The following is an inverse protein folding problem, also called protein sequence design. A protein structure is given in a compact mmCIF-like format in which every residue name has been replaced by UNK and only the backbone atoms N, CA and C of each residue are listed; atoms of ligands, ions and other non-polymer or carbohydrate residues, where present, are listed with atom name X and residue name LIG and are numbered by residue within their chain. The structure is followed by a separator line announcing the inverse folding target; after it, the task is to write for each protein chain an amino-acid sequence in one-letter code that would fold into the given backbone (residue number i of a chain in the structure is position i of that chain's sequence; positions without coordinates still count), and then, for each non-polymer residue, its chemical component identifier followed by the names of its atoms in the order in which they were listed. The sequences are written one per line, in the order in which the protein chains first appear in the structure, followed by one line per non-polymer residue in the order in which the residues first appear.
data_IF_657016857005
#
_entry.id   IF_657016857005
#
_cell.length_a   1.000
_cell.length_b   1.000
_cell.length_c   1.000
_cell.angle_alpha   90.00
_cell.angle_beta   90.00
_cell.angle_gamma   90.00
#
_symmetry.space_group_name_H-M   'P 1'
#
loop_
_entity.id
_entity.type
_entity.pdbx_description
1 polymer ?
#
# COMPACT_ATOMS: atom_id res chain seq x y z
N UNK A 1 -15.24 17.42 43.12
CA UNK A 1 -15.17 16.39 42.07
C UNK A 1 -13.11 16.09 42.58
N UNK A 2 -13.51 14.47 42.77
CA UNK A 2 -12.13 14.06 42.97
C UNK A 2 -11.81 13.37 41.24
N UNK A 3 -10.67 13.86 40.69
CA UNK A 3 -10.26 13.88 39.24
C UNK A 3 -9.29 12.59 39.17
N UNK A 4 -9.24 11.75 40.13
CA UNK A 4 -7.88 10.83 40.42
C UNK A 4 -8.43 9.52 39.37
N UNK A 5 -9.73 9.51 39.22
CA UNK A 5 -10.12 8.64 38.23
C UNK A 5 -10.21 8.81 36.79
N UNK A 6 -9.34 9.79 36.48
CA UNK A 6 -9.38 10.01 34.94
C UNK A 6 -7.65 9.77 34.88
N UNK A 7 -7.46 8.24 34.52
CA UNK A 7 -6.04 7.70 34.09
C UNK A 7 -5.55 8.74 33.56
N UNK A 8 -3.73 9.01 33.87
CA UNK A 8 -3.07 9.73 32.69
C UNK A 8 -3.64 9.29 31.37
N UNK A 9 -2.99 10.22 30.48
CA UNK A 9 -2.56 9.56 28.68
C UNK A 9 -1.89 8.23 28.64
N UNK A 10 -2.44 7.33 28.10
CA UNK A 10 -1.51 6.01 28.17
C UNK A 10 -0.66 6.24 27.35
N UNK A 11 0.62 5.59 27.45
CA UNK A 11 1.81 5.44 26.85
C UNK A 11 1.68 4.95 25.34
N UNK A 12 2.53 5.96 24.50
CA UNK A 12 2.12 6.08 22.89
C UNK A 12 3.91 4.81 22.56
N UNK A 13 3.62 4.15 21.52
CA UNK A 13 4.71 3.39 20.85
C UNK A 13 5.32 4.48 20.02
N UNK A 14 6.84 4.47 19.99
CA UNK A 14 7.42 5.34 18.98
C UNK A 14 8.03 5.12 17.99
N UNK A 15 7.38 5.34 16.69
CA UNK A 15 8.91 4.90 15.42
C UNK A 15 9.20 6.08 14.90
N UNK A 16 10.46 6.11 14.64
CA UNK A 16 11.34 7.15 13.91
C UNK A 16 11.27 7.04 12.88
N UNK A 17 11.08 7.98 12.50
CA UNK A 17 11.31 8.14 10.64
C UNK A 17 12.28 9.18 9.72
N UNK A 18 13.34 8.66 9.14
CA UNK A 18 13.94 9.22 8.24
C UNK A 18 14.03 9.65 7.37
N UNK A 19 13.44 10.72 6.74
CA UNK A 19 12.95 11.10 5.38
C UNK A 19 13.90 11.51 4.89
N UNK A 20 13.85 12.18 3.72
CA UNK A 20 15.01 12.72 2.69
C UNK A 20 14.22 13.89 2.73
N UNK A 21 15.16 15.30 2.75
CA UNK A 21 14.25 16.84 2.56
C UNK A 21 13.85 17.13 2.31
N UNK A 22 13.27 16.59 0.83
CA UNK A 22 11.65 16.92 -0.10
C UNK A 22 10.86 16.45 -0.10
N UNK A 23 10.94 15.23 1.24
CA UNK A 23 9.55 14.49 1.70
C UNK A 23 8.42 15.33 1.60
N UNK A 24 7.46 15.03 1.00
CA UNK A 24 6.47 16.46 1.48
C UNK A 24 4.98 15.62 2.07
N UNK A 25 4.66 14.12 2.21
CA UNK A 25 3.69 13.45 2.39
C UNK A 25 3.56 13.12 3.66
N UNK A 26 4.62 13.83 4.41
CA UNK A 26 4.24 12.99 5.98
C UNK A 26 2.88 13.06 6.44
N UNK A 27 1.80 13.65 6.02
CA UNK A 27 0.53 13.30 6.55
C UNK A 27 0.11 11.76 6.09
N UNK A 28 0.78 11.38 4.72
CA UNK A 28 0.11 10.23 4.72
C UNK A 28 0.79 9.20 5.13
N UNK A 29 1.60 8.93 5.91
CA UNK A 29 2.61 8.06 6.41
C UNK A 29 1.43 7.76 8.03
N UNK A 30 1.25 8.85 8.67
CA UNK A 30 0.01 8.90 9.78
C UNK A 30 -1.67 7.82 9.55
N UNK A 31 -1.69 7.79 7.97
CA UNK A 31 -3.09 7.09 7.78
C UNK A 31 -2.84 5.80 8.27
N UNK A 32 -1.77 5.15 8.39
CA UNK A 32 -1.32 3.54 8.36
C UNK A 32 -1.06 3.44 10.32
N UNK A 33 -1.08 4.44 10.91
CA UNK A 33 -0.88 4.68 12.02
C UNK A 33 -2.03 4.47 12.90
N UNK A 34 -1.72 3.29 14.23
CA UNK A 34 -3.09 3.46 14.82
C UNK A 34 -2.84 4.39 16.31
N UNK A 35 -3.93 5.04 17.13
CA UNK A 35 -4.00 6.14 17.82
C UNK A 35 -3.06 5.33 18.95
N UNK A 36 -2.43 4.47 19.42
CA UNK A 36 -1.82 3.87 20.41
C UNK A 36 0.21 4.26 19.78
N UNK A 37 0.60 4.45 18.91
CA UNK A 37 1.67 5.04 18.16
C UNK A 37 1.62 5.86 17.68
N UNK A 38 2.77 6.88 17.96
CA UNK A 38 3.75 7.71 17.53
C UNK A 38 4.71 7.72 16.52
N UNK A 39 4.51 9.05 15.48
CA UNK A 39 5.49 9.30 14.47
C UNK A 39 6.61 9.92 14.98
N UNK A 40 7.53 10.09 14.90
CA UNK A 40 8.93 11.16 14.96
C UNK A 40 9.43 10.91 13.72
N UNK A 41 9.20 11.96 12.92
CA UNK A 41 9.91 12.50 11.85
C UNK A 41 11.30 13.44 12.05
N UNK A 42 11.95 12.88 11.25
CA UNK A 42 13.52 14.09 10.67
C UNK A 42 13.51 13.93 9.46
N UNK A 43 14.45 14.88 9.23
CA UNK A 43 14.98 14.73 7.58
C UNK A 43 16.45 14.94 7.50
N UNK A 44 17.03 14.24 6.11
CA UNK A 44 17.97 14.20 5.95
C UNK A 44 18.45 15.77 5.62
N UNK A 45 19.92 16.03 5.78
CA UNK A 45 20.10 17.56 4.88
C UNK A 45 19.91 17.86 3.63
N UNK A 46 19.98 19.12 3.08
CA UNK A 46 19.10 19.54 2.32
C UNK A 46 20.80 19.54 1.04
N UNK A 47 20.05 18.45 -0.16
CA UNK A 47 20.89 18.56 -1.14
C UNK A 47 20.73 19.20 -2.63
N UNK A 48 21.32 20.17 -3.48
CA UNK A 48 20.90 20.90 -4.51
C UNK A 48 20.93 20.25 -5.42
N UNK A 49 21.07 18.52 -5.64
CA UNK A 49 20.78 17.57 -6.91
C UNK A 49 18.87 17.33 -7.06
N UNK A 50 18.89 17.61 -8.29
CA UNK A 50 17.99 16.30 -8.70
C UNK A 50 18.06 15.08 -8.38
N UNK A 51 16.45 14.65 -8.71
CA UNK A 51 16.28 13.29 -8.48
C UNK A 51 16.99 12.65 -9.64
N UNK A 52 18.01 11.89 -8.87
CA UNK A 52 19.03 10.88 -9.72
C UNK A 52 19.70 9.84 -9.04
N UNK A 53 20.23 8.70 -9.41
CA UNK A 53 21.00 7.66 -8.45
C UNK A 53 22.18 8.90 -8.23
N UNK A 54 22.28 9.51 -8.33
CA UNK A 54 23.51 10.71 -7.50
C UNK A 54 23.04 10.79 -6.23
N UNK A 55 21.69 11.97 -6.52
CA UNK A 55 20.90 12.16 -5.04
C UNK A 55 20.90 10.85 -4.53
N UNK A 56 20.37 9.98 -4.96
CA UNK A 56 20.06 8.84 -4.20
C UNK A 56 21.66 8.62 -3.51
N UNK A 57 22.50 8.28 -3.82
CA UNK A 57 23.90 8.08 -2.72
C UNK A 57 24.22 8.92 -1.72
N UNK A 58 24.06 10.53 -2.16
CA UNK A 58 23.92 11.11 -1.50
C UNK A 58 23.28 11.41 -0.05
N UNK A 59 22.26 10.95 -0.43
CA UNK A 59 20.74 11.12 0.81
C UNK A 59 20.92 9.45 1.86
N UNK A 60 21.90 8.89 1.09
CA UNK A 60 21.67 7.41 1.71
C UNK A 60 23.31 7.32 2.33
N UNK A 61 24.21 8.29 2.18
CA UNK A 61 25.22 8.44 3.09
C UNK A 61 25.44 8.07 4.51
N UNK A 62 25.96 6.78 4.93
CA UNK A 62 26.12 6.45 6.51
C UNK A 62 25.94 7.89 7.57
N UNK A 63 26.80 8.80 7.37
CA UNK A 63 27.28 9.98 8.29
C UNK A 63 26.28 10.89 7.92
N UNK A 64 25.57 10.77 7.21
CA UNK A 64 24.37 11.80 6.86
C UNK A 64 23.18 11.24 7.72
N UNK A 65 23.08 9.81 8.28
CA UNK A 65 22.04 9.45 8.58
C UNK A 65 22.17 8.71 9.85
N UNK A 66 23.32 8.76 10.55
CA UNK A 66 24.14 8.89 12.01
C UNK A 66 23.66 10.24 12.53
N UNK A 67 23.46 11.60 12.12
CA UNK A 67 22.78 12.42 12.88
C UNK A 67 21.25 12.69 12.88
N UNK A 68 20.98 12.16 11.87
CA UNK A 68 19.45 12.37 11.83
C UNK A 68 18.79 10.67 12.77
N UNK A 69 19.46 9.72 12.79
CA UNK A 69 19.18 8.68 13.49
C UNK A 69 19.07 9.10 15.41
N UNK A 70 20.76 9.55 15.56
CA UNK A 70 20.77 10.48 16.73
C UNK A 70 19.20 11.39 17.33
N UNK A 71 19.31 12.56 16.34
CA UNK A 71 17.95 13.16 16.62
C UNK A 71 17.03 12.81 16.86
N UNK A 72 16.47 11.22 16.12
CA UNK A 72 15.25 10.33 17.07
C UNK A 72 15.16 10.00 18.46
N UNK A 73 16.59 9.65 18.27
CA UNK A 73 16.89 8.60 19.59
C UNK A 73 16.74 9.73 20.67
N UNK A 74 16.58 10.98 21.12
CA UNK A 74 15.96 11.38 21.95
C UNK A 74 14.79 11.43 22.36
N UNK A 75 13.92 10.63 21.92
CA UNK A 75 12.56 10.47 21.98
C UNK A 75 12.73 9.07 22.37
N UNK A 76 13.18 8.10 22.20
CA UNK A 76 13.72 6.90 22.39
C UNK A 76 12.20 6.15 21.89
N UNK A 77 12.42 5.90 20.37
CA UNK A 77 11.78 5.17 19.39
C UNK A 77 12.04 4.00 19.53
N UNK A 78 10.70 2.51 19.32
CA UNK A 78 10.95 1.44 19.18
C UNK A 78 11.83 0.81 17.91
N UNK A 79 11.59 1.62 17.04
CA UNK A 79 12.07 1.29 15.74
C UNK A 79 12.43 2.67 15.32
N UNK A 80 13.63 2.59 14.00
CA UNK A 80 13.45 3.35 13.33
C UNK A 80 13.72 2.96 11.73
N UNK A 81 13.15 4.00 10.36
CA UNK A 81 12.78 3.47 9.44
C UNK A 81 13.29 4.59 8.86
N UNK A 82 14.06 4.64 7.47
CA UNK A 82 14.41 5.26 6.28
C UNK A 82 13.25 5.40 5.24
N UNK A 83 12.54 6.23 5.09
CA UNK A 83 11.55 6.58 4.51
C UNK A 83 11.66 6.92 2.96
N UNK A 84 13.00 6.43 2.04
CA UNK A 84 13.52 6.84 0.59
C UNK A 84 13.58 5.57 0.26
N UNK A 85 12.76 5.16 -1.16
CA UNK A 85 12.74 4.08 -1.80
C UNK A 85 14.40 4.16 -2.76
N UNK A 86 14.31 5.39 -3.05
CA UNK A 86 15.65 5.59 -3.91
C UNK A 86 17.04 5.18 -3.32
N UNK A 87 17.03 5.88 -2.33
CA UNK A 87 18.13 6.08 -1.32
C UNK A 87 18.62 4.42 -0.73
N UNK A 88 17.16 3.69 -0.25
CA UNK A 88 17.84 2.34 0.25
C UNK A 88 18.26 1.22 -0.46
N UNK A 89 17.69 1.87 -2.34
CA UNK A 89 17.94 0.47 -3.53
C UNK A 89 19.02 1.16 -3.83
N UNK A 90 19.74 2.25 -3.98
CA UNK A 90 20.74 2.40 -5.07
C UNK A 90 22.02 1.49 -4.87
N UNK A 91 22.44 1.08 -3.67
CA UNK A 91 23.61 0.24 -3.40
C UNK A 91 22.89 -1.43 -3.44
N UNK A 92 22.42 -1.65 -4.09
CA UNK A 92 21.52 -3.18 -4.05
C UNK A 92 21.60 -3.35 -2.69
N UNK A 93 21.01 -4.84 -2.74
CA UNK A 93 21.02 -5.63 -1.73
C UNK A 93 22.04 -5.35 -0.09
N UNK A 94 23.21 -5.51 -0.81
CA UNK A 94 24.21 -5.28 -0.08
C UNK A 94 24.42 -4.40 0.43
N UNK A 95 24.36 -2.95 0.05
CA UNK A 95 24.21 -1.65 0.34
C UNK A 95 22.69 -0.93 1.11
N UNK A 96 21.90 -2.05 1.00
CA UNK A 96 20.43 -1.31 1.45
C UNK A 96 20.97 -2.30 3.09
N UNK A 97 21.39 -3.32 3.18
CA UNK A 97 21.77 -4.20 4.23
C UNK A 97 23.06 -3.40 4.94
N UNK A 98 23.87 -2.54 5.09
CA UNK A 98 24.98 -1.61 4.92
C UNK A 98 24.20 -0.46 5.65
N UNK A 99 23.30 0.11 5.09
CA UNK A 99 22.81 1.37 5.56
C UNK A 99 21.84 0.38 6.80
N UNK A 100 21.06 0.01 6.59
CA UNK A 100 20.29 -0.75 8.24
C UNK A 100 21.25 -0.97 8.77
N UNK A 101 22.30 -1.86 8.95
CA UNK A 101 23.09 -1.76 10.20
C UNK A 101 23.59 -0.49 10.55
N UNK A 102 24.09 0.66 9.82
CA UNK A 102 24.19 1.73 10.09
C UNK A 102 23.61 2.19 11.13
N UNK A 103 22.34 2.45 10.68
CA UNK A 103 21.21 3.21 11.62
C UNK A 103 20.94 2.53 12.46
N UNK A 104 21.28 1.25 12.27
CA UNK A 104 20.91 0.07 14.36
C UNK A 104 21.95 0.81 14.63
N UNK A 105 23.01 0.97 14.33
CA UNK A 105 24.30 0.73 15.31
C UNK A 105 24.59 2.46 15.58
N UNK A 106 23.84 3.44 15.17
CA UNK A 106 24.18 4.78 15.05
C UNK A 106 22.87 4.77 16.45
N UNK A 107 21.72 4.21 16.17
CA UNK A 107 20.59 4.25 17.48
C UNK A 107 20.82 3.51 18.14
N UNK A 108 21.39 2.33 18.52
CA UNK A 108 20.92 1.20 19.23
C UNK A 108 19.49 1.03 19.31
N UNK A 109 18.72 0.78 18.18
CA UNK A 109 17.41 0.88 17.97
C UNK A 109 17.24 -0.30 16.97
N UNK A 110 16.09 -1.00 16.74
CA UNK A 110 16.46 -1.84 15.30
C UNK A 110 15.82 -0.94 13.93
N UNK A 111 16.18 -1.03 13.20
CA UNK A 111 16.33 -0.23 12.42
C UNK A 111 15.99 -0.98 10.72
N UNK A 112 15.20 -0.18 10.08
CA UNK A 112 15.04 -1.13 8.71
C UNK A 112 15.12 0.30 7.31
N UNK A 113 14.63 0.08 6.36
CA UNK A 113 14.64 0.42 4.73
C UNK A 113 13.36 0.43 4.10
N UNK A 114 12.63 1.08 3.37
CA UNK A 114 11.69 1.11 2.37
C UNK A 114 12.07 0.19 1.31
N UNK A 115 13.15 -0.20 0.90
CA UNK A 115 13.66 -1.31 0.27
C UNK A 115 13.93 -2.77 0.66
N UNK A 116 14.47 -2.62 2.18
CA UNK A 116 14.09 -4.17 3.04
C UNK A 116 12.63 -4.38 3.11
N UNK A 117 11.63 -3.11 3.53
CA UNK A 117 10.16 -3.37 3.64
C UNK A 117 9.60 -4.10 2.62
N UNK A 118 9.71 -3.38 1.47
CA UNK A 118 9.70 -4.17 0.32
C UNK A 118 9.61 -5.58 0.34
N UNK A 119 10.75 -6.07 0.02
CA UNK A 119 11.00 -7.58 0.32
C UNK A 119 10.65 -8.33 1.18
N UNK A 120 10.07 -7.88 2.65
CA UNK A 120 9.67 -8.14 3.38
C UNK A 120 8.14 -8.40 3.11
N UNK A 121 7.35 -7.45 2.65
CA UNK A 121 6.08 -7.85 2.47
C UNK A 121 5.70 -8.12 1.08
N UNK A 122 6.76 -8.12 0.38
CA UNK A 122 6.54 -9.05 -0.88
C UNK A 122 6.43 -10.85 -0.98
N UNK A 123 7.43 -10.97 0.36
CA UNK A 123 7.81 -12.72 1.21
C UNK A 123 6.24 -12.86 1.82
N UNK A 124 5.62 -11.32 2.62
CA UNK A 124 4.89 -12.20 3.43
C UNK A 124 3.29 -12.37 2.20
N UNK A 125 3.29 -11.77 0.97
CA UNK A 125 2.03 -12.18 0.38
C UNK A 125 2.83 -13.45 -1.03
N UNK A 126 3.59 -13.63 -0.58
CA UNK A 126 3.63 -14.78 -1.59
C UNK A 126 4.29 -14.59 -3.29
N UNK A 127 4.39 -13.10 -3.44
CA UNK A 127 4.88 -12.30 -4.46
C UNK A 127 6.46 -12.96 -5.09
N UNK A 128 6.27 -13.05 -6.16
CA UNK A 128 7.47 -13.25 -6.76
C UNK A 128 7.79 -12.27 -8.00
N UNK A 129 6.59 -12.21 -8.75
CA UNK A 129 6.51 -11.66 -10.09
C UNK A 129 5.72 -10.35 -10.05
N UNK A 130 6.29 -9.07 -10.16
CA UNK A 130 5.76 -8.17 -10.16
C UNK A 130 5.75 -7.18 -11.33
N UNK A 131 4.40 -5.89 -11.30
CA UNK A 131 4.57 -5.20 -12.20
C UNK A 131 5.07 -4.12 -10.98
N UNK A 132 5.76 -2.73 -11.77
CA UNK A 132 6.43 -1.96 -11.11
C UNK A 132 6.20 -0.02 -11.91
N UNK A 133 5.33 0.34 -10.74
CA UNK A 133 5.43 2.38 -11.21
C UNK A 133 6.16 2.63 -10.49
N UNK A 134 6.84 4.01 -11.47
CA UNK A 134 8.18 4.62 -10.67
C UNK A 134 7.52 5.90 -10.78
N UNK A 135 7.56 7.37 -10.60
CA UNK A 135 7.69 8.59 -10.95
C UNK A 135 8.93 9.00 -11.74
N UNK A 136 10.16 8.24 -11.37
CA UNK A 136 11.42 8.84 -11.80
C UNK A 136 11.80 8.63 -13.53
N UNK A 137 13.21 9.16 -13.45
CA UNK A 137 13.62 8.39 -15.00
C UNK A 137 14.00 7.20 -15.00
N UNK A 138 14.54 6.79 -16.37
CA UNK A 138 14.56 5.22 -16.88
C UNK A 138 15.73 4.37 -16.11
N UNK A 139 16.89 5.32 -15.84
CA UNK A 139 17.82 5.26 -15.24
C UNK A 139 17.66 4.57 -13.87
N UNK A 140 16.50 5.34 -13.06
CA UNK A 140 16.31 5.04 -11.87
C UNK A 140 15.56 3.98 -11.56
N UNK A 141 14.46 3.86 -12.16
CA UNK A 141 13.66 2.49 -12.71
C UNK A 141 14.30 1.29 -12.70
N UNK A 142 15.69 1.21 -13.78
CA UNK A 142 16.39 0.17 -13.92
C UNK A 142 17.02 -0.14 -12.98
N UNK A 143 17.63 0.51 -12.02
CA UNK A 143 18.46 0.71 -10.99
C UNK A 143 17.72 -0.17 -9.94
N UNK A 144 16.10 0.42 -9.73
CA UNK A 144 15.11 -0.58 -8.76
C UNK A 144 14.91 -1.98 -9.04
N UNK A 145 15.00 -2.14 -10.47
CA UNK A 145 14.46 -3.62 -11.20
C UNK A 145 15.45 -4.31 -10.80
N UNK A 146 16.75 -3.94 -11.20
CA UNK A 146 18.40 -4.70 -10.79
C UNK A 146 18.38 -4.99 -9.07
N UNK A 147 17.87 -4.44 -8.18
CA UNK A 147 17.42 -4.40 -6.83
C UNK A 147 16.52 -5.45 -6.84
N UNK A 148 15.60 -5.53 -6.93
CA UNK A 148 14.35 -6.44 -7.44
C UNK A 148 14.90 -7.79 -7.64
N UNK A 149 15.52 -7.61 -8.44
CA UNK A 149 16.06 -8.92 -9.34
C UNK A 149 17.68 -9.64 -8.42
N UNK A 150 18.35 -9.10 -7.63
CA UNK A 150 19.30 -9.53 -6.96
C UNK A 150 18.55 -10.03 -5.53
N UNK A 151 16.80 -9.60 -4.95
CA UNK A 151 16.36 -9.97 -3.98
C UNK A 151 15.56 -11.15 -4.70
N UNK A 152 15.78 -11.89 -5.71
CA UNK A 152 15.03 -12.93 -6.84
C UNK A 152 13.91 -12.59 -6.85
N UNK A 153 13.35 -10.93 -7.12
CA UNK A 153 12.00 -10.90 -7.54
C UNK A 153 11.83 -10.68 -9.22
N UNK A 154 10.96 -10.94 -9.66
CA UNK A 154 10.91 -10.83 -11.44
C UNK A 154 10.14 -9.36 -11.76
N UNK A 155 10.85 -8.70 -12.18
CA UNK A 155 9.82 -7.33 -12.93
C UNK A 155 9.19 -8.12 -14.15
N UNK A 156 7.87 -7.92 -14.17
CA UNK A 156 6.78 -8.33 -15.23
C UNK A 156 6.45 -7.43 -16.20
N UNK A 157 6.39 -6.04 -15.44
CA UNK A 157 6.29 -4.66 -16.32
C UNK A 157 6.35 -3.49 -15.50
N UNK A 158 6.55 -2.53 -16.59
CA UNK A 158 7.08 -1.06 -15.68
C UNK A 158 6.33 -0.12 -16.36
N UNK A 159 6.24 0.90 -15.80
CA UNK A 159 5.53 2.56 -16.45
C UNK A 159 6.50 3.20 -15.44
N UNK A 160 7.07 4.40 -16.09
CA UNK A 160 7.81 5.42 -15.25
C UNK A 160 7.20 6.83 -16.18
N UNK A 161 7.11 7.60 -15.22
CA UNK A 161 6.80 9.50 -15.75
C UNK A 161 8.28 9.90 -16.52
N UNK A 162 9.53 10.06 -15.58
CA UNK A 162 10.62 10.53 -15.60
C UNK A 162 10.74 11.70 -15.47
N UNK A 163 10.18 12.43 -14.04
CA UNK A 163 9.98 13.44 -13.33
C UNK A 163 11.50 13.26 -12.59
N UNK A 164 12.22 14.40 -12.55
CA UNK A 164 13.33 14.69 -11.86
C UNK A 164 13.23 15.60 -10.23
N UNK A 165 11.93 16.14 -10.18
CA UNK A 165 10.82 17.00 -9.15
C UNK A 165 9.69 16.96 -8.73
N UNK A 166 9.33 17.63 -7.95
CA UNK A 166 7.83 17.67 -7.84
C UNK A 166 6.45 16.49 -7.48
N UNK A 167 7.61 15.43 -7.67
CA UNK A 167 6.64 14.31 -7.45
C UNK A 167 5.40 13.92 -6.36
N UNK A 168 5.55 14.97 -5.56
CA UNK A 168 4.34 14.86 -4.77
C UNK A 168 3.23 15.73 -5.27
N UNK A 169 3.03 16.36 -6.56
CA UNK A 169 2.10 17.01 -7.31
C UNK A 169 1.11 16.42 -7.94
N UNK A 170 1.80 14.73 -8.66
CA UNK A 170 1.31 14.05 -9.46
C UNK A 170 -0.18 13.82 -9.16
N UNK A 171 -0.67 13.95 -9.26
CA UNK A 171 -2.65 13.67 -9.22
C UNK A 171 -2.75 12.01 -9.34
N UNK A 172 -3.38 11.36 -8.46
CA UNK A 172 -4.01 10.64 -8.39
C UNK A 172 -4.34 9.46 -9.88
N UNK A 173 -4.87 10.73 -10.45
CA UNK A 173 -5.72 9.77 -11.82
C UNK A 173 -4.08 9.35 -12.97
N UNK A 174 -2.79 10.29 -12.82
CA UNK A 174 -1.88 9.71 -13.52
C UNK A 174 -0.90 8.68 -12.86
N UNK A 175 -1.04 8.13 -11.19
CA UNK A 175 -0.90 6.93 -10.94
C UNK A 175 -1.53 6.22 -11.15
N UNK A 176 -2.81 5.99 -11.47
CA UNK A 176 -3.66 4.99 -11.66
C UNK A 176 -3.54 4.35 -12.98
N UNK A 177 -3.53 5.40 -14.21
CA UNK A 177 -3.00 5.35 -15.21
C UNK A 177 -1.93 5.00 -15.69
N UNK A 178 -1.00 4.89 -14.59
CA UNK A 178 0.59 4.32 -14.69
C UNK A 178 0.13 3.00 -14.64
N UNK A 179 -0.16 2.84 -13.57
CA UNK A 179 -0.85 1.21 -12.90
C UNK A 179 -1.27 0.33 -13.71
N UNK A 180 -2.17 0.94 -14.45
CA UNK A 180 -3.06 0.21 -15.47
C UNK A 180 -1.65 0.23 -16.82
N UNK A 181 -0.89 1.00 -16.84
CA UNK A 181 -0.04 1.29 -18.10
C UNK A 181 0.92 0.11 -17.91
N UNK A 182 1.72 -0.44 -16.36
CA UNK A 182 2.69 -1.24 -16.08
C UNK A 182 1.73 -2.57 -15.82
N UNK A 183 1.27 -3.03 -15.96
CA UNK A 183 0.39 -4.15 -15.55
C UNK A 183 0.25 -4.85 -17.00
N UNK A 184 1.22 -5.34 -18.05
CA UNK A 184 1.16 -5.76 -18.94
C UNK A 184 0.85 -7.52 -19.05
N UNK A 185 1.06 -8.29 -17.93
CA UNK A 185 0.99 -10.12 -17.86
C UNK A 185 0.77 -10.04 -16.69
N UNK A 186 1.02 -11.86 -16.62
CA UNK A 186 0.53 -12.01 -14.90
C UNK A 186 1.62 -11.87 -13.75
N UNK A 187 1.25 -10.69 -13.79
CA UNK A 187 1.80 -10.12 -12.05
C UNK A 187 1.04 -10.98 -10.92
N UNK A 188 1.81 -10.86 -9.66
CA UNK A 188 1.67 -11.41 -8.51
C UNK A 188 1.24 -10.26 -7.50
N UNK A 189 1.67 -9.28 -7.90
CA UNK A 189 1.27 -7.71 -7.37
C UNK A 189 1.99 -6.22 -8.07
N UNK A 190 1.44 -5.21 -7.95
CA UNK A 190 1.95 -4.02 -8.00
C UNK A 190 2.52 -3.39 -7.07
N UNK A 191 3.73 -2.69 -7.80
CA UNK A 191 4.52 -2.15 -6.35
C UNK A 191 4.49 -0.40 -7.10
N UNK A 192 4.01 0.09 -6.39
CA UNK A 192 3.98 1.81 -6.67
C UNK A 192 5.35 2.60 -5.77
N UNK A 193 6.52 2.70 -6.91
CA UNK A 193 7.78 2.87 -5.87
C UNK A 193 7.75 4.41 -5.73
N UNK A 194 8.25 4.89 -5.07
CA UNK A 194 8.66 6.19 -4.10
C UNK A 194 8.16 6.99 -3.17
N UNK A 195 8.85 7.19 -1.94
CA UNK A 195 7.77 8.25 -0.98
C UNK A 195 7.28 9.27 -1.16
N UNK A 196 7.39 10.08 -1.97
CA UNK A 196 6.99 11.37 -2.66
C UNK A 196 5.68 11.34 -3.43
N UNK A 197 5.47 9.72 -3.77
CA UNK A 197 4.14 9.82 -4.58
C UNK A 197 3.01 9.58 -3.96
N UNK A 198 1.53 10.28 -4.01
CA UNK A 198 0.56 10.05 -3.09
C UNK A 198 -0.02 8.58 -3.63
N UNK A 199 -0.32 8.07 -2.69
CA UNK A 199 -0.89 6.62 -3.02
C UNK A 199 -1.79 5.82 -1.64
N UNK A 200 -2.33 6.56 -0.23
CA UNK A 200 -3.27 5.62 -0.01
C UNK A 200 -4.52 5.52 -0.44
N UNK A 201 -5.03 6.39 -0.90
CA UNK A 201 -6.52 6.59 -1.49
C UNK A 201 -6.74 5.32 -2.61
N UNK A 202 -5.66 5.08 -3.68
CA UNK A 202 -5.86 4.72 -5.11
C UNK A 202 -5.20 3.37 -4.48
N UNK A 203 -4.60 3.20 -3.68
CA UNK A 203 -4.44 1.59 -3.40
C UNK A 203 -5.63 0.95 -3.26
N UNK A 204 -6.59 1.05 -2.42
CA UNK A 204 -7.87 0.06 -2.28
C UNK A 204 -8.52 -0.16 -3.77
N UNK A 205 -8.45 0.97 -4.39
CA UNK A 205 -9.06 1.19 -6.19
C UNK A 205 -8.72 0.51 -6.84
N UNK A 206 -7.02 0.24 -7.06
CA UNK A 206 -6.38 -0.29 -7.98
C UNK A 206 -6.69 -1.62 -7.33
N UNK A 207 -6.45 -2.26 -6.59
CA UNK A 207 -6.31 -3.73 -5.79
C UNK A 207 -8.32 -3.95 -6.30
N UNK A 208 -8.70 -3.86 -6.46
CA UNK A 208 -10.34 -3.81 -6.27
C UNK A 208 -10.49 -3.76 -8.11
N UNK A 209 -10.01 -2.66 -9.04
CA UNK A 209 -9.42 -2.91 -10.23
C UNK A 209 -8.69 -4.05 -11.08
N UNK A 210 -7.59 -4.32 -10.17
CA UNK A 210 -6.75 -5.23 -10.55
C UNK A 210 -6.85 -6.37 -10.05
N UNK A 211 -7.97 -6.68 -9.30
CA UNK A 211 -7.83 -8.03 -8.85
C UNK A 211 -6.42 -8.58 -8.33
N UNK A 212 -5.35 -8.09 -7.34
CA UNK A 212 -4.47 -7.92 -7.58
C UNK A 212 -3.91 -7.14 -5.91
N UNK A 213 -3.04 -7.22 -5.07
CA UNK A 213 -2.20 -6.55 -4.08
C UNK A 213 -1.76 -5.87 -4.74
N UNK A 214 -1.89 -4.66 -4.54
CA UNK A 214 -0.88 -3.07 -4.38
C UNK A 214 -0.31 -2.78 -3.68
N UNK A 215 0.92 -2.58 -3.36
CA UNK A 215 2.07 -1.99 -2.46
C UNK A 215 2.55 -0.71 -3.09
N UNK A 216 2.60 0.28 -1.91
CA UNK A 216 3.37 1.32 -1.95
C UNK A 216 4.20 1.12 -1.20
N UNK A 217 5.27 2.47 -1.64
CA UNK A 217 6.44 2.32 -0.68
C UNK A 217 6.06 3.11 0.59
N UNK A 218 5.36 3.98 0.59
CA UNK A 218 4.68 4.82 2.38
C UNK A 218 4.00 3.71 2.70
N UNK A 219 3.28 2.53 2.09
CA UNK A 219 2.59 1.54 2.89
C UNK A 219 3.36 0.44 3.60
N UNK A 220 4.62 -0.64 2.64
CA UNK A 220 5.41 -0.88 3.62
C UNK A 220 6.25 -0.90 4.09
N UNK A 221 6.98 0.70 4.22
CA UNK A 221 7.34 1.35 5.61
C UNK A 221 6.85 1.31 6.54
N UNK A 222 5.75 1.61 6.38
CA UNK A 222 4.73 1.71 7.74
C UNK A 222 4.14 0.16 8.13
N UNK A 223 4.03 -0.42 7.15
CA UNK A 223 3.69 -2.11 8.09
C UNK A 223 5.02 -2.36 8.37
N UNK A 224 6.34 -2.57 7.80
CA UNK A 224 7.10 -3.12 8.25
C UNK A 224 7.60 -2.60 10.12
N UNK A 225 7.47 -1.12 9.87
CA UNK A 225 7.99 -0.74 11.00
C UNK A 225 6.93 -0.92 12.31
N UNK A 226 5.67 -1.14 12.47
CA UNK A 226 4.67 -1.25 13.14
C UNK A 226 5.09 -2.76 13.29
N UNK A 227 5.01 -3.47 12.64
CA UNK A 227 5.90 -5.14 12.70
C UNK A 227 6.42 -5.21 13.70
N UNK A 228 7.55 -4.61 13.30
CA UNK A 228 8.14 -4.58 14.36
C UNK A 228 9.08 -4.52 15.86
N UNK A 229 7.74 -3.77 15.88
CA UNK A 229 7.48 -3.35 17.19
C UNK A 229 6.55 -4.11 18.38
N UNK A 230 5.72 -5.04 16.91
CA UNK A 230 4.35 -5.92 17.75
C UNK A 230 3.32 -5.13 16.85
N UNK A 231 2.78 -4.41 16.24
CA UNK A 231 1.44 -3.61 16.05
C UNK A 231 1.35 -3.59 14.96
N UNK A 232 0.04 -3.63 15.02
CA UNK A 232 -0.72 -4.08 13.20
C UNK A 232 -1.00 -2.85 12.79
N UNK A 233 -0.59 -2.64 11.30
CA UNK A 233 -0.94 -0.83 10.61
C UNK A 233 -2.19 -1.17 10.40
N UNK A 234 -2.74 0.34 10.22
CA UNK A 234 -4.63 0.09 10.23
C UNK A 234 -3.85 0.59 8.51
N UNK A 235 -5.39 0.27 7.89
CA UNK A 235 -5.86 0.50 6.61
C UNK A 235 -6.88 -0.16 6.17
N UNK A 236 -8.19 0.04 5.73
CA UNK A 236 -9.16 -0.36 5.46
C UNK A 236 -9.08 -1.33 4.10
N UNK A 237 -9.27 -2.26 3.33
CA UNK A 237 -9.10 -2.87 2.33
C UNK A 237 -8.20 -2.71 1.65
N UNK A 238 -6.84 -3.00 2.32
CA UNK A 238 -5.58 -2.88 1.72
C UNK A 238 -5.41 -4.53 1.92
N UNK A 239 -4.45 -5.01 0.70
CA UNK A 239 -4.38 -6.49 1.38
C UNK A 239 -3.14 -6.88 1.60
N UNK A 240 -2.21 -5.90 1.23
CA UNK A 240 -1.03 -6.45 2.37
C UNK A 240 -1.50 -6.24 3.98
N UNK A 241 -2.31 -5.18 4.71
CA UNK A 241 -3.00 -5.03 6.01
C UNK A 241 -3.83 -6.19 6.02
N UNK A 242 -5.01 -6.60 5.30
CA UNK A 242 -5.98 -7.20 5.63
C UNK A 242 -6.15 -8.71 4.37
N UNK A 243 -5.81 -9.58 5.05
CA UNK A 243 -5.85 -11.29 5.05
C UNK A 243 -6.90 -10.85 4.02
N UNK A 244 -8.33 -11.09 4.76
CA UNK A 244 -9.55 -11.00 3.84
C UNK A 244 -9.35 -10.12 2.46
N UNK A 245 -8.73 -8.78 2.53
CA UNK A 245 -8.63 -8.51 1.48
C UNK A 245 -7.54 -8.94 0.15
N UNK A 246 -6.73 -10.01 0.59
CA UNK A 246 -6.03 -10.51 -0.16
C UNK A 246 -6.65 -11.90 -1.17
N UNK A 247 -7.76 -11.99 -0.22
CA UNK A 247 -8.68 -13.21 -1.03
C UNK A 247 -10.02 -12.77 -1.30
N UNK A 248 -9.89 -12.29 -2.53
CA UNK A 248 -10.51 -11.69 -3.28
C UNK A 248 -12.35 -12.43 -3.57
N UNK A 249 -13.23 -11.59 -3.48
CA UNK A 249 -14.89 -11.71 -3.01
C UNK A 249 -15.03 -13.63 -3.10
N UNK A 250 -14.81 -14.11 -4.43
CA UNK A 250 -14.59 -15.50 -4.88
C UNK A 250 -14.27 -16.23 -3.31
N UNK A 251 -13.16 -16.10 -2.57
CA UNK A 251 -12.71 -17.09 -1.48
C UNK A 251 -13.92 -16.89 -0.59
N UNK A 252 -14.75 -16.20 -0.27
CA UNK A 252 -16.10 -16.21 0.81
C UNK A 252 -17.31 -16.51 0.85
N UNK A 253 -17.31 -17.12 -0.48
CA UNK A 253 -18.23 -18.28 -1.26
C UNK A 253 -17.86 -19.61 -0.99
N UNK A 254 -16.67 -19.87 -0.03
CA UNK A 254 -16.16 -21.64 -0.20
C UNK A 254 -15.84 -21.94 1.67
N UNK A 255 -16.65 -21.57 2.25
CA UNK A 255 -16.33 -22.92 3.37
C UNK A 255 -17.63 -23.11 4.31
N UNK A 256 -18.62 -23.79 3.94
CA UNK A 256 -19.26 -24.48 5.12
C UNK A 256 -18.42 -24.85 6.12
N UNK A 257 -18.39 -24.76 7.58
CA UNK A 257 -17.51 -25.81 8.19
C UNK A 257 -17.61 -26.71 8.41
N UNK A 258 -16.57 -27.86 8.55
CA UNK A 258 -16.66 -28.94 8.12
C UNK A 258 -17.29 -29.60 10.12
N UNK A 259 -18.64 -30.16 9.91
CA UNK A 259 -19.48 -30.83 10.75
C UNK A 259 -18.54 -32.35 11.30
N UNK A 260 -18.56 -32.01 12.79
CA UNK A 260 -18.34 -33.90 12.60
C UNK A 260 -19.03 -35.10 11.94
N UNK A 261 -18.33 -35.79 11.15
CA UNK A 261 -18.89 -37.11 10.46
C UNK A 261 -19.82 -37.99 11.31
N UNK A 262 -20.44 -38.33 11.23
CA UNK A 262 -21.35 -39.40 11.48
C UNK A 262 -21.73 -40.00 10.17
N UNK A 263 -21.82 -41.58 9.76
CA UNK A 263 -22.20 -42.75 8.67
C UNK A 263 -23.73 -42.96 9.02
N UNK A 264 -24.28 -42.73 7.47
CA UNK A 264 -25.38 -43.63 7.04
C UNK A 264 -25.99 -43.20 5.65
N UNK A 265 -26.83 -44.07 4.74
CA UNK A 265 -27.10 -43.61 3.42
C UNK A 265 -27.44 -42.94 3.64
N UNK A 266 -27.45 -42.29 2.19
CA UNK A 266 -28.44 -40.77 1.82
C UNK A 266 -29.00 -41.14 0.61
N UNK A 267 -30.55 -40.79 1.24
CA UNK A 267 -31.71 -40.56 0.63
C UNK A 267 -32.12 -39.31 0.04
N UNK A 268 -31.76 -39.04 -1.60
CA UNK A 268 -32.26 -38.47 -2.42
C UNK A 268 -33.46 -37.54 -1.88
N UNK A 269 -32.97 -36.06 -2.08
CA UNK A 269 -33.88 -35.14 -1.81
C UNK A 269 -34.48 -35.01 -3.57
N UNK A 270 -35.81 -35.88 -3.85
CA UNK A 270 -36.55 -35.60 -5.02
C UNK A 270 -37.96 -35.47 -4.96
N UNK A 271 -38.33 -35.20 -3.78
CA UNK A 271 -40.09 -35.40 -3.66
C UNK A 271 -40.47 -34.90 -2.17
N UNK A 272 -40.10 -33.15 -2.54
CA UNK A 272 -40.78 -32.46 -1.47
C UNK A 272 -41.35 -30.76 -2.60
N UNK A 273 -41.60 -30.67 -3.43
CA UNK A 273 -42.25 -30.02 -4.36
C UNK A 273 -43.11 -30.24 -5.78
N UNK A 274 -44.00 -31.48 -5.36
CA UNK A 274 -45.33 -31.09 -6.23
C UNK A 274 -46.32 -30.59 -6.05
N UNK A 275 -46.46 -29.08 -6.44
CA UNK A 275 -47.16 -28.13 -6.23
C UNK A 275 -48.48 -28.45 -7.17
N UNK A 276 -49.98 -28.55 -7.28
CA UNK A 276 -50.83 -28.89 -7.98
C UNK A 276 -51.37 -28.52 -9.15
N UNK A 277 -51.60 -29.18 -10.05
CA UNK A 277 -51.78 -28.71 -11.68
C UNK A 277 -52.16 -27.23 -11.78
N UNK A 278 -51.57 -26.53 -12.72
CA UNK A 278 -52.00 -25.27 -13.68
C UNK A 278 -53.69 -25.85 -14.28
N UNK A 279 -54.53 -24.50 -14.20
CA UNK A 279 -55.12 -24.78 -15.10
C UNK A 279 -55.12 -24.07 -16.69
N UNK A 280 -55.69 -24.10 -18.15
CA UNK A 280 -55.92 -24.15 -19.19
C UNK A 280 -55.78 -22.90 -20.04
N UNK A 281 -54.85 -22.78 -21.04
CA UNK A 281 -54.65 -21.45 -21.72
C UNK A 281 -55.95 -20.45 -21.86
N UNK A 282 -55.85 -19.69 -22.13
CA UNK A 282 -56.61 -18.51 -22.98
C UNK A 282 -56.19 -17.19 -23.68
N UNK A 283 -56.59 -17.04 -24.56
CA UNK A 283 -56.04 -16.46 -26.06
C UNK A 283 -55.59 -14.93 -25.67
N UNK A 284 -54.65 -14.59 -26.97
CA UNK A 284 -53.81 -13.25 -26.83
C UNK A 284 -54.73 -12.03 -26.91
N UNK A 285 -54.20 -10.73 -25.89
CA UNK A 285 -54.94 -9.54 -26.21
C UNK A 285 -53.55 -8.48 -26.82
N UNK A 286 -53.88 -7.88 -28.05
CA UNK A 286 -52.74 -7.07 -28.44
C UNK A 286 -52.75 -5.85 -27.97
N UNK A 287 -51.18 -5.16 -28.10
CA UNK A 287 -50.90 -3.68 -28.38
C UNK A 287 -51.78 -3.02 -27.13
N UNK A 288 -50.44 -1.73 -26.58
CA UNK A 288 -50.96 -0.92 -26.31
C UNK A 288 -49.07 -0.15 -26.31
N UNK A 289 -48.80 0.66 -27.23
CA UNK A 289 -47.39 1.92 -27.11
C UNK A 289 -47.57 2.68 -26.18
N UNK A 290 -46.51 2.92 -25.17
CA UNK A 290 -46.49 4.15 -23.88
C UNK A 290 -46.56 5.61 -24.57
N UNK A 291 -46.95 6.70 -23.60
CA UNK A 291 -47.44 8.03 -24.05
C UNK A 291 -45.94 8.51 -23.76
N UNK A 292 -45.75 9.54 -24.03
CA UNK A 292 -44.31 10.35 -24.23
C UNK A 292 -43.82 11.32 -23.04
N UNK A 293 -42.84 11.27 -22.77
CA UNK A 293 -42.41 12.70 -21.96
C UNK A 293 -42.15 13.77 -22.40
N UNK A 294 -42.85 14.94 -21.71
CA UNK A 294 -42.20 16.42 -22.05
C UNK A 294 -40.95 17.13 -21.70
N UNK A 295 -40.74 17.61 -22.25
CA UNK A 295 -38.97 18.22 -22.59
C UNK A 295 -38.67 18.74 -21.17
N UNK A 296 -37.05 18.88 -20.72
CA UNK A 296 -36.51 19.60 -19.49
C UNK A 296 -36.65 21.49 -20.13
N UNK A 297 -36.66 21.94 -18.92
CA UNK A 297 -36.62 23.26 -18.35
C UNK A 297 -35.41 23.42 -18.15
N UNK A 298 -34.34 24.43 -18.14
CA UNK A 298 -32.57 24.48 -17.63
C UNK A 298 -33.18 25.88 -17.08
N UNK A 299 -33.81 25.86 -15.50
CA UNK A 299 -33.94 26.89 -15.02
C UNK A 299 -32.90 27.95 -14.49
N UNK A 300 -32.60 29.67 -14.21
CA UNK A 300 -31.15 30.22 -14.92
C UNK A 300 -30.99 29.96 -13.37
N UNK A 301 -29.25 29.95 -13.58
CA UNK A 301 -27.96 30.45 -12.23
C UNK A 301 -28.56 31.87 -11.95
N UNK A 302 -28.08 31.61 -10.72
CA UNK A 302 -27.91 32.97 -9.87
C UNK A 302 -26.65 33.52 -10.58
N UNK A 303 -26.70 35.27 -10.01
CA UNK A 303 -25.74 36.36 -10.29
C UNK A 303 -24.15 36.30 -8.91
N UNK A 304 -22.97 36.56 -9.91
CA UNK A 304 -22.12 36.39 -9.10
C UNK A 304 -21.61 37.29 -8.20
#
# INVERSE_FOLDING_TARGET
MDVSFLGGPQPQLGVGVVAPFDFALDRELWRWVPDDVSLHLTRTPFVPVEVSLDLARLVSEHETLDAAVQALCAVSPQVITYACTSGSFVGGVAGERAMCAAMAQAGEVPSLTTSGALIEALREIGARRIAVVTPYTKSVTDSLEDYLGEAGITVTGRAYLGLTRHIWKVPYRDVVDMARAAVVGAADALFISCTNLPTYDVIPQLEAELRMPVLSANQVTMWAALRAIGVQAVGPYQALLDPVARRGPAAMTGSEPAGPGDGGPRVTPEAAFAGPPAPPEGEPLDGIDPPPYPPEDPGPLPPV
#
